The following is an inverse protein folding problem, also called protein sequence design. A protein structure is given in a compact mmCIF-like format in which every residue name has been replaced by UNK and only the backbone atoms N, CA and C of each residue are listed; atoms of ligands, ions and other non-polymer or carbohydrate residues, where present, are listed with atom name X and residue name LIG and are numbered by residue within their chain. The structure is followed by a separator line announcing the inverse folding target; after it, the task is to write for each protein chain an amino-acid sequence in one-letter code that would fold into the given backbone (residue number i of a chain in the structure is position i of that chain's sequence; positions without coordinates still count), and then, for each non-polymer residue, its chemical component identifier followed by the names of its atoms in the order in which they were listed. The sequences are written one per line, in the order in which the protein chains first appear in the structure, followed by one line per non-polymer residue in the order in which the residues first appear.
data_IF_249874984292
#
_entry.id   IF_249874984292
#
_cell.length_a   1.000
_cell.length_b   1.000
_cell.length_c   1.000
_cell.angle_alpha   90.00
_cell.angle_beta   90.00
_cell.angle_gamma   90.00
#
_symmetry.space_group_name_H-M   'P 1'
#
loop_
_entity.id
_entity.type
_entity.pdbx_description
1 polymer ?
#
# COMPACT_ATOMS: atom_id res chain seq x y z
N UNK A 1 9.96 -58.45 15.31
CA UNK A 1 8.49 -57.97 15.37
C UNK A 1 8.68 -56.79 16.40
N UNK A 2 8.66 -55.70 16.32
CA UNK A 2 8.66 -54.93 17.80
C UNK A 2 7.44 -53.60 16.96
N UNK A 3 6.41 -53.60 17.62
CA UNK A 3 5.27 -53.36 17.95
C UNK A 3 5.53 -51.75 18.41
N UNK A 4 5.64 -50.61 17.99
CA UNK A 4 5.59 -49.57 18.38
C UNK A 4 4.22 -49.33 18.98
N UNK A 5 3.54 -48.51 20.18
CA UNK A 5 2.25 -48.54 20.69
C UNK A 5 2.10 -46.93 19.86
N UNK A 6 0.83 -46.79 19.12
CA UNK A 6 0.50 -45.83 18.34
C UNK A 6 -0.03 -44.52 19.15
N UNK A 7 0.77 -43.58 19.69
CA UNK A 7 0.74 -42.73 21.05
C UNK A 7 -0.37 -41.78 19.99
N UNK A 8 -1.09 -41.87 20.32
CA UNK A 8 -3.10 -41.13 19.88
C UNK A 8 -3.18 -39.54 20.42
N UNK A 9 -1.36 -38.64 20.30
CA UNK A 9 -1.56 -37.74 20.57
C UNK A 9 -2.92 -36.94 20.12
N UNK A 10 -4.22 -36.79 21.05
CA UNK A 10 -5.65 -36.00 20.73
C UNK A 10 -4.89 -34.61 19.84
N UNK A 11 -5.43 -34.65 18.52
CA UNK A 11 -5.17 -33.57 18.16
C UNK A 11 -6.22 -32.41 18.88
N UNK A 12 -6.04 -32.05 19.76
CA UNK A 12 -6.98 -30.43 20.23
C UNK A 12 -6.86 -29.70 19.24
N UNK A 13 -7.97 -29.86 18.33
CA UNK A 13 -8.20 -28.51 17.34
C UNK A 13 -8.49 -27.55 18.58
N UNK A 14 -7.37 -26.77 18.44
CA UNK A 14 -7.15 -25.42 18.76
C UNK A 14 -8.48 -24.20 18.55
N UNK A 15 -9.79 -24.32 18.39
CA UNK A 15 -11.01 -23.62 17.88
C UNK A 15 -10.68 -22.10 18.70
N UNK A 16 -11.57 -21.52 18.06
CA UNK A 16 -11.26 -19.63 18.26
C UNK A 16 -12.87 -20.16 19.62
N UNK A 17 -12.19 -19.03 20.49
CA UNK A 17 -13.54 -18.88 20.69
C UNK A 17 -14.23 -17.70 20.11
N UNK A 18 -15.53 -17.25 20.54
CA UNK A 18 -16.22 -16.39 19.13
C UNK A 18 -16.06 -14.87 19.32
N UNK A 19 -15.22 -14.95 21.06
CA UNK A 19 -14.50 -13.20 21.07
C UNK A 19 -13.10 -13.47 20.31
N UNK A 20 -12.14 -14.43 20.14
CA UNK A 20 -11.36 -14.69 19.23
C UNK A 20 -11.61 -14.55 17.94
N UNK A 21 -12.67 -15.23 17.44
CA UNK A 21 -13.11 -15.00 16.15
C UNK A 21 -13.45 -13.92 15.78
N UNK A 22 -14.50 -12.70 16.10
CA UNK A 22 -14.40 -11.66 16.26
C UNK A 22 -13.31 -10.73 16.19
N UNK A 23 -12.72 -10.75 16.92
CA UNK A 23 -11.46 -10.33 17.11
C UNK A 23 -10.39 -10.12 15.98
N UNK A 24 -10.67 -11.80 15.16
CA UNK A 24 -9.81 -12.02 14.35
C UNK A 24 -10.48 -11.30 13.11
N UNK A 25 -11.85 -11.43 12.61
CA UNK A 25 -12.42 -11.23 11.76
C UNK A 25 -12.71 -9.68 11.35
N UNK A 26 -11.77 -8.65 12.75
CA UNK A 26 -12.02 -7.22 12.70
C UNK A 26 -10.71 -6.99 12.04
N UNK A 27 -8.94 -8.06 12.66
CA UNK A 27 -8.43 -7.70 11.95
C UNK A 27 -7.99 -7.75 10.66
N UNK A 28 -8.76 -8.38 10.79
CA UNK A 28 -8.57 -9.14 9.01
C UNK A 28 -9.31 -7.59 8.13
N UNK A 29 -10.74 -7.41 8.53
CA UNK A 29 -11.26 -6.39 8.25
C UNK A 29 -10.82 -4.92 8.10
N UNK A 30 -9.74 -4.43 9.22
CA UNK A 30 -9.71 -3.62 9.40
C UNK A 30 -8.03 -2.86 7.97
N UNK A 31 -7.48 -4.18 8.23
CA UNK A 31 -6.49 -4.98 7.44
C UNK A 31 -7.16 -4.06 5.46
N UNK A 32 -7.92 -4.78 5.64
CA UNK A 32 -8.69 -5.04 4.04
C UNK A 32 -8.61 -3.19 3.56
N UNK A 33 -9.31 -2.48 4.96
CA UNK A 33 -10.07 -1.25 5.01
C UNK A 33 -8.96 -0.37 4.68
N UNK A 34 -7.80 -0.32 5.53
CA UNK A 34 -6.87 0.56 5.79
C UNK A 34 -5.56 0.14 5.38
N UNK A 35 -5.51 -0.79 4.98
CA UNK A 35 -4.14 -1.29 4.86
C UNK A 35 -3.01 -1.33 5.58
N UNK A 36 -3.39 -1.66 6.84
CA UNK A 36 -2.10 -1.84 7.89
C UNK A 36 -3.22 -2.40 9.18
N UNK A 37 -2.56 -3.16 9.96
CA UNK A 37 -3.21 -3.64 11.22
C UNK A 37 -3.37 -2.69 12.42
N UNK A 38 -4.48 -3.05 12.64
CA UNK A 38 -5.06 -2.62 14.40
C UNK A 38 -4.40 -1.75 15.51
N UNK A 39 -3.71 -0.72 15.77
CA UNK A 39 -3.18 -0.98 17.36
C UNK A 39 -4.24 -1.63 18.36
N UNK A 40 -3.40 -1.81 19.44
CA UNK A 40 -4.35 -2.52 20.54
C UNK A 40 -5.05 -1.63 21.45
N UNK A 41 -5.30 0.14 20.70
CA UNK A 41 -6.35 0.98 21.75
C UNK A 41 -7.15 0.89 20.63
N UNK A 42 -6.94 0.33 19.17
CA UNK A 42 -8.26 0.49 18.07
C UNK A 42 -9.08 -0.77 18.60
N UNK A 43 -8.46 -1.73 18.90
CA UNK A 43 -9.13 -2.98 19.40
C UNK A 43 -10.41 -2.66 20.69
N UNK A 44 -9.27 -2.27 21.74
CA UNK A 44 -9.31 -1.38 22.61
C UNK A 44 -11.55 -0.59 22.35
N UNK A 45 -10.97 0.06 22.01
CA UNK A 45 -12.32 1.11 21.56
C UNK A 45 -13.68 0.38 20.82
N UNK A 46 -13.05 -0.40 20.00
CA UNK A 46 -13.84 -0.92 18.86
C UNK A 46 -14.60 -2.09 19.62
N UNK A 47 -13.66 -2.90 20.67
CA UNK A 47 -14.56 -4.08 21.59
C UNK A 47 -14.95 -3.34 23.13
N UNK A 48 -15.07 -2.41 23.21
CA UNK A 48 -15.41 -1.90 24.34
C UNK A 48 -14.31 -2.89 25.56
N UNK A 49 -13.33 -3.40 24.95
CA UNK A 49 -12.42 -3.90 26.35
C UNK A 49 -11.72 -2.70 27.25
N UNK A 50 -11.94 -2.37 28.07
CA UNK A 50 -11.38 -0.95 29.69
C UNK A 50 -10.09 -1.54 29.61
N UNK A 51 -8.93 -2.52 29.04
CA UNK A 51 -7.63 -2.77 29.46
C UNK A 51 -6.89 -3.16 28.35
N UNK A 52 -5.74 -2.61 28.10
CA UNK A 52 -5.33 -2.98 27.16
C UNK A 52 -4.40 -4.59 27.30
N UNK A 53 -4.46 -4.59 28.13
CA UNK A 53 -3.97 -6.00 29.10
C UNK A 53 -4.70 -7.63 28.36
N UNK A 54 -6.26 -6.99 28.72
CA UNK A 54 -7.12 -7.95 28.28
C UNK A 54 -7.03 -8.22 26.68
N UNK A 55 -7.02 -7.17 25.52
CA UNK A 55 -6.57 -7.05 24.26
C UNK A 55 -5.19 -8.40 23.77
N UNK A 56 -4.15 -7.75 24.79
CA UNK A 56 -2.99 -8.26 24.70
C UNK A 56 -3.53 -9.95 24.79
N UNK A 57 -4.33 -10.80 25.90
CA UNK A 57 -4.55 -11.83 25.80
C UNK A 57 -5.27 -12.71 25.21
N UNK A 58 -6.38 -12.04 24.32
CA UNK A 58 -6.42 -12.48 23.24
C UNK A 58 -5.91 -12.39 22.43
N UNK A 59 -4.99 -11.71 21.64
CA UNK A 59 -3.62 -11.61 20.89
C UNK A 59 -3.18 -12.73 20.81
N UNK A 60 -2.29 -12.96 22.10
CA UNK A 60 -1.44 -14.29 22.87
C UNK A 60 -2.02 -15.40 22.60
N UNK A 61 -3.41 -15.57 22.76
CA UNK A 61 -4.06 -16.93 22.09
C UNK A 61 -3.96 -17.19 21.23
N UNK A 62 -4.71 -16.08 19.82
CA UNK A 62 -4.42 -16.23 18.39
C UNK A 62 -3.26 -16.50 18.01
N UNK A 63 -2.13 -16.39 18.48
CA UNK A 63 -0.81 -16.26 18.31
C UNK A 63 -0.29 -17.94 18.22
N UNK A 64 -0.60 -18.25 19.62
CA UNK A 64 -0.54 -19.36 19.94
C UNK A 64 -1.56 -20.62 19.48
N UNK A 65 -2.16 -20.01 19.05
CA UNK A 65 -3.15 -21.23 17.84
C UNK A 65 -2.61 -20.90 16.42
N UNK A 66 -1.50 -20.09 16.08
CA UNK A 66 -1.33 -20.21 15.10
C UNK A 66 -2.06 -19.09 13.83
N UNK A 67 -3.15 -18.44 14.89
CA UNK A 67 -3.77 -17.53 13.66
C UNK A 67 -2.91 -16.38 13.42
N UNK A 68 -2.23 -15.59 13.92
CA UNK A 68 -1.36 -14.46 13.98
C UNK A 68 -0.01 -14.41 14.08
N UNK A 69 0.86 -13.63 13.74
CA UNK A 69 2.30 -13.74 14.31
C UNK A 69 2.26 -12.02 14.72
N UNK A 70 2.92 -11.84 16.13
CA UNK A 70 3.28 -10.34 16.14
C UNK A 70 5.19 -9.74 16.37
N UNK A 71 4.92 -8.85 15.61
CA UNK A 71 6.46 -8.64 15.72
C UNK A 71 6.95 -7.78 16.70
N UNK A 72 6.40 -7.84 17.58
CA UNK A 72 6.75 -6.88 19.39
C UNK A 72 6.55 -5.22 18.71
N UNK A 73 6.23 -4.64 17.58
CA UNK A 73 6.34 -3.15 16.98
C UNK A 73 4.51 -2.34 17.44
N UNK A 74 4.58 -1.42 17.26
CA UNK A 74 3.17 -0.80 17.60
C UNK A 74 2.60 -1.44 15.74
N UNK A 75 1.30 -1.60 16.09
CA UNK A 75 0.43 -2.36 14.80
C UNK A 75 1.33 -3.47 13.84
N UNK A 76 2.45 -4.37 14.82
CA UNK A 76 2.77 -5.60 14.22
C UNK A 76 2.22 -6.48 14.32
N UNK A 77 0.85 -7.01 13.50
CA UNK A 77 -0.11 -8.36 14.33
C UNK A 77 0.07 -8.59 12.37
N UNK A 78 0.47 -9.66 12.41
CA UNK A 78 0.23 -9.89 10.65
C UNK A 78 -0.65 -11.53 10.73
N UNK A 79 -1.73 -11.61 10.45
CA UNK A 79 -2.65 -12.79 9.70
C UNK A 79 -2.17 -13.73 9.08
N UNK A 80 -2.15 -15.39 9.98
CA UNK A 80 -1.86 -15.89 9.08
C UNK A 80 -2.58 -17.37 8.74
N UNK A 81 -4.10 -17.43 9.31
CA UNK A 81 -5.04 -18.28 8.72
C UNK A 81 -5.79 -17.11 9.21
N UNK A 82 -7.17 -17.43 8.67
CA UNK A 82 -8.51 -16.46 8.51
C UNK A 82 -9.61 -17.72 9.49
N UNK A 83 -10.51 -16.70 10.27
CA UNK A 83 -11.10 -17.72 11.46
C UNK A 83 -11.55 -19.57 10.67
N UNK A 84 -12.40 -19.23 9.64
CA UNK A 84 -12.23 -20.47 8.82
C UNK A 84 -11.84 -21.60 8.89
N UNK A 85 -10.05 -21.20 9.77
CA UNK A 85 -8.68 -21.73 9.36
C UNK A 85 -8.50 -22.21 8.52
N UNK A 86 -8.85 -21.62 7.23
CA UNK A 86 -8.06 -20.99 5.78
C UNK A 86 -6.85 -20.36 5.92
N UNK A 87 -5.78 -21.53 5.39
CA UNK A 87 -4.06 -20.49 5.71
C UNK A 87 -4.36 -19.37 4.44
N UNK A 88 -4.02 -18.11 5.31
CA UNK A 88 -3.49 -17.12 3.95
C UNK A 88 -2.31 -17.41 3.41
N UNK A 89 -2.31 -18.43 2.50
CA UNK A 89 -0.67 -18.44 1.90
C UNK A 89 0.28 -17.55 2.08
N UNK A 90 1.42 -17.69 2.48
CA UNK A 90 2.32 -16.54 1.76
C UNK A 90 2.83 -16.33 0.35
N UNK A 91 1.79 -15.39 -0.02
CA UNK A 91 1.44 -14.82 -1.37
C UNK A 91 0.41 -14.33 -1.59
N UNK A 92 -0.36 -14.06 -0.78
CA UNK A 92 -1.46 -13.18 -0.91
C UNK A 92 -1.49 -11.55 -0.75
N UNK A 93 -0.42 -11.48 -0.17
CA UNK A 93 -0.14 -10.36 0.61
C UNK A 93 0.57 -9.19 -0.40
N UNK A 94 0.49 -9.73 -1.96
CA UNK A 94 1.23 -8.89 -2.68
C UNK A 94 0.03 -8.98 -3.90
N UNK A 95 -0.03 -7.66 -4.72
CA UNK A 95 -0.55 -7.21 -6.10
C UNK A 95 0.66 -6.69 -7.16
N UNK A 96 -0.09 -7.54 -8.81
CA UNK A 96 0.76 -6.92 -9.76
C UNK A 96 0.11 -5.99 -10.29
N UNK A 97 1.14 -5.02 -9.39
CA UNK A 97 0.70 -3.64 -10.42
C UNK A 97 1.27 -3.38 -12.23
N UNK A 98 0.22 -3.41 -12.74
CA UNK A 98 1.12 -2.70 -14.37
C UNK A 98 2.18 -1.50 -14.40
N UNK A 99 3.48 -1.66 -14.84
CA UNK A 99 4.41 -0.43 -15.37
C UNK A 99 4.15 -0.30 -16.71
N UNK A 100 3.04 1.41 -16.55
CA UNK A 100 2.47 1.26 -18.11
C UNK A 100 3.82 2.23 -18.46
N UNK A 101 4.65 2.72 -18.06
CA UNK A 101 6.01 3.39 -18.96
C UNK A 101 6.73 4.18 -18.16
N UNK A 102 7.19 4.88 -18.99
CA UNK A 102 8.56 6.00 -18.26
C UNK A 102 7.22 7.61 -18.31
N UNK A 103 7.47 7.95 -16.65
CA UNK A 103 6.94 9.37 -16.57
C UNK A 103 8.33 10.40 -16.54
N UNK A 104 8.68 11.21 -17.62
CA UNK A 104 9.46 12.23 -17.44
C UNK A 104 9.56 12.86 -16.26
N UNK A 105 10.55 13.31 -15.46
CA UNK A 105 11.35 13.82 -14.91
C UNK A 105 12.00 15.13 -15.61
N UNK A 106 11.37 16.11 -16.29
CA UNK A 106 11.80 16.94 -17.01
C UNK A 106 11.52 17.48 -18.33
N UNK A 107 11.99 16.56 -19.58
CA UNK A 107 11.20 16.52 -20.66
C UNK A 107 10.17 16.00 -21.22
N UNK A 108 9.25 15.99 -22.31
CA UNK A 108 8.22 15.14 -21.73
C UNK A 108 8.22 13.86 -23.02
N UNK A 109 7.99 13.06 -22.47
CA UNK A 109 8.17 11.55 -23.22
C UNK A 109 6.83 11.25 -23.64
N UNK A 110 6.59 10.90 -24.99
CA UNK A 110 5.44 10.01 -25.52
C UNK A 110 5.10 8.94 -24.48
N UNK A 111 3.76 8.55 -24.18
CA UNK A 111 3.83 7.26 -23.17
C UNK A 111 3.58 6.09 -24.58
N UNK A 112 4.64 5.64 -24.46
CA UNK A 112 5.32 4.22 -25.33
C UNK A 112 4.57 2.71 -24.32
N UNK A 113 3.37 2.47 -24.85
CA UNK A 113 2.84 1.11 -24.21
C UNK A 113 3.70 0.10 -24.83
N UNK A 114 4.57 -0.60 -23.99
CA UNK A 114 5.34 -1.76 -24.07
C UNK A 114 4.99 -3.26 -23.19
N UNK A 115 5.11 -4.09 -23.54
CA UNK A 115 4.95 -5.31 -23.19
C UNK A 115 4.47 -5.01 -21.66
N UNK A 116 3.49 -5.54 -21.02
CA UNK A 116 2.75 -5.09 -19.28
C UNK A 116 3.62 -6.09 -18.48
N UNK A 117 4.93 -4.83 -18.29
CA UNK A 117 5.79 -5.56 -17.16
C UNK A 117 4.42 -5.79 -15.95
N UNK A 118 4.96 -6.31 -15.17
CA UNK A 118 4.56 -6.49 -13.49
C UNK A 118 5.10 -6.20 -12.36
N UNK A 119 5.27 -5.36 -11.57
CA UNK A 119 5.91 -5.42 -10.13
C UNK A 119 4.98 -6.53 -9.12
N UNK A 120 5.68 -7.30 -8.38
CA UNK A 120 4.99 -7.66 -7.40
C UNK A 120 4.76 -5.90 -6.00
N UNK A 121 3.55 -5.60 -5.57
CA UNK A 121 3.38 -4.50 -4.96
C UNK A 121 3.26 -5.51 -3.43
N UNK A 122 3.44 -4.61 -2.29
CA UNK A 122 2.87 -5.51 -0.93
C UNK A 122 1.28 -4.58 -0.71
N UNK A 123 0.33 -5.58 -0.39
CA UNK A 123 -1.07 -4.90 -0.43
C UNK A 123 -1.11 -3.36 0.66
N UNK A 124 -0.25 -3.58 1.71
CA UNK A 124 0.13 -2.67 2.66
C UNK A 124 0.19 -1.11 2.02
N UNK A 125 0.89 -1.29 0.51
CA UNK A 125 1.57 -0.22 -0.04
C UNK A 125 0.35 0.64 -0.90
N UNK A 126 -0.59 -0.47 -0.76
CA UNK A 126 -2.47 -0.01 -1.72
C UNK A 126 -3.55 0.15 -0.56
N UNK A 127 -4.66 1.26 -1.18
CA UNK A 127 -5.69 0.50 -0.43
C UNK A 127 -6.24 -0.25 -1.54
N UNK A 128 -7.79 -1.12 -1.09
CA UNK A 128 -8.44 -1.58 -1.65
C UNK A 128 -9.33 -0.69 -2.14
N UNK A 129 -10.20 -0.71 -3.39
CA UNK A 129 -11.00 -0.08 -3.91
C UNK A 129 -10.70 1.24 -4.84
N UNK A 130 -9.32 1.20 -5.03
CA UNK A 130 -8.86 2.17 -5.84
C UNK A 130 -8.06 1.18 -6.77
N UNK A 131 -7.89 1.81 -8.33
CA UNK A 131 -7.09 1.15 -9.51
C UNK A 131 -5.68 2.05 -9.20
N UNK A 132 -4.48 1.11 -9.20
CA UNK A 132 -2.97 1.86 -8.88
C UNK A 132 -1.81 1.40 -10.33
N UNK A 133 -1.03 1.92 -10.46
CA UNK A 133 -0.39 1.08 -12.30
C UNK A 133 1.22 1.47 -11.25
N UNK A 134 2.12 1.48 -12.03
CA UNK A 134 3.79 2.34 -11.86
C UNK A 134 3.71 2.82 -13.06
N UNK A 135 4.58 3.61 -12.70
CA UNK A 135 6.13 4.48 -13.62
C UNK A 135 7.21 4.22 -13.48
N UNK A 136 8.11 3.66 -14.43
CA UNK A 136 9.54 4.69 -14.20
C UNK A 136 10.07 5.69 -14.44
N UNK A 137 10.16 6.22 -12.98
CA UNK A 137 11.04 7.95 -13.05
C UNK A 137 11.90 8.06 -14.11
N UNK A 138 12.33 9.06 -14.80
CA UNK A 138 13.13 9.38 -15.54
C UNK A 138 13.38 10.97 -15.36
N UNK A 139 14.61 11.38 -15.37
CA UNK A 139 14.94 12.74 -14.83
C UNK A 139 15.42 13.01 -12.83
N UNK A 140 15.77 13.81 -12.95
CA UNK A 140 15.79 14.48 -11.57
C UNK A 140 14.32 15.77 -10.92
N UNK A 141 13.77 15.84 -11.30
CA UNK A 141 13.13 17.21 -11.28
C UNK A 141 12.25 16.81 -9.72
N UNK A 142 12.30 15.78 -9.09
CA UNK A 142 11.28 15.22 -8.02
C UNK A 142 12.96 14.83 -6.94
N UNK A 143 13.87 15.00 -7.39
CA UNK A 143 15.06 14.61 -6.14
C UNK A 143 14.77 15.60 -4.45
N UNK A 144 14.36 16.65 -4.53
CA UNK A 144 13.90 17.00 -2.66
C UNK A 144 13.17 16.35 -2.25
N UNK A 145 12.23 15.53 -3.04
CA UNK A 145 11.30 14.21 -2.82
C UNK A 145 11.42 13.19 -2.37
N UNK A 146 13.21 13.22 -2.58
CA UNK A 146 13.37 11.73 -2.39
C UNK A 146 13.15 10.65 -3.90
N UNK A 147 13.02 11.08 -4.47
CA UNK A 147 12.31 10.57 -5.79
C UNK A 147 13.62 10.78 -7.14
N UNK A 148 14.03 10.03 -7.04
CA UNK A 148 15.21 9.95 -8.58
C UNK A 148 15.09 8.99 -9.62
N UNK A 149 15.69 9.72 -10.50
CA UNK A 149 15.91 8.33 -11.81
C UNK A 149 15.70 7.26 -11.58
N UNK A 150 15.29 6.36 -12.61
CA UNK A 150 15.09 4.67 -12.27
C UNK A 150 14.16 4.10 -10.90
N UNK A 151 13.21 5.10 -10.14
CA UNK A 151 12.63 4.88 -9.42
C UNK A 151 11.67 4.25 -9.75
N UNK A 152 10.94 3.56 -8.83
CA UNK A 152 9.50 3.13 -9.51
C UNK A 152 8.40 3.95 -8.73
N UNK A 153 7.29 4.61 -9.28
CA UNK A 153 6.67 5.17 -8.74
C UNK A 153 5.08 4.70 -8.74
N UNK A 154 4.46 4.35 -7.31
CA UNK A 154 3.27 3.68 -7.19
C UNK A 154 2.41 4.95 -7.20
N UNK A 155 1.40 4.80 -8.52
CA UNK A 155 0.64 5.86 -8.43
C UNK A 155 -1.12 5.49 -8.31
N UNK A 156 -1.84 6.08 -7.60
CA UNK A 156 -3.55 5.84 -7.15
C UNK A 156 -4.27 6.48 -8.68
N UNK A 157 -4.94 5.73 -8.88
CA UNK A 157 -5.62 6.58 -10.62
C UNK A 157 -6.54 7.24 -9.92
N UNK A 158 -6.53 8.67 -10.33
CA UNK A 158 -7.93 9.57 -9.98
C UNK A 158 -7.17 10.53 -10.43
N UNK A 159 -8.53 11.69 -10.74
CA UNK A 159 -8.80 12.64 -11.48
C UNK A 159 -8.87 14.27 -10.98
N UNK A 160 -8.74 13.98 -9.68
CA UNK A 160 -8.41 15.41 -8.84
C UNK A 160 -7.43 15.38 -7.72
N UNK A 161 -6.63 16.50 -7.26
CA UNK A 161 -5.40 16.46 -6.58
C UNK A 161 -5.78 17.53 -5.55
N UNK A 162 -5.45 17.75 -4.39
CA UNK A 162 -5.30 19.08 -3.76
C UNK A 162 -3.97 19.78 -3.50
N UNK A 163 -3.57 21.23 -3.18
CA UNK A 163 -2.61 21.71 -3.55
C UNK A 163 -1.43 20.95 -2.34
N UNK A 164 -0.51 20.99 -3.03
CA UNK A 164 0.90 19.98 -2.38
C UNK A 164 0.67 18.61 -2.83
N UNK A 165 0.04 18.31 -3.31
CA UNK A 165 0.26 16.38 -3.60
C UNK A 165 0.69 16.17 -4.74
N UNK A 166 1.74 15.29 -4.87
CA UNK A 166 2.58 14.34 -6.01
C UNK A 166 2.02 14.04 -6.98
N UNK A 167 1.59 14.63 -8.21
CA UNK A 167 0.97 13.84 -8.78
C UNK A 167 1.16 13.78 -10.12
N UNK A 168 0.91 12.61 -11.43
CA UNK A 168 0.93 12.55 -12.57
C UNK A 168 0.00 13.63 -13.47
N UNK A 169 0.63 14.52 -13.76
CA UNK A 169 -0.06 15.37 -14.72
C UNK A 169 0.23 15.16 -16.44
N UNK A 170 -1.01 15.00 -16.93
CA UNK A 170 -1.18 15.09 -18.65
C UNK A 170 -1.08 16.63 -18.81
N UNK A 171 0.08 16.79 -19.52
CA UNK A 171 -0.31 18.35 -20.15
C UNK A 171 -0.78 18.33 -21.40
N UNK A 172 -1.97 19.21 -22.52
CA UNK A 172 -2.16 19.17 -23.84
C UNK A 172 -2.56 17.55 -24.14
N UNK A 173 -3.11 16.86 -23.75
CA UNK A 173 -3.17 14.85 -23.84
C UNK A 173 -2.26 14.57 -24.54
N UNK A 174 -0.66 15.31 -24.55
CA UNK A 174 0.62 14.61 -25.07
C UNK A 174 1.68 14.22 -23.83
N UNK A 175 1.90 15.03 -22.82
CA UNK A 175 2.66 15.26 -22.49
C UNK A 175 2.70 15.02 -20.56
N UNK A 176 2.96 14.34 -20.10
CA UNK A 176 3.03 13.74 -18.64
C UNK A 176 3.87 13.80 -17.97
N UNK A 177 4.26 14.61 -16.93
CA UNK A 177 4.75 14.71 -15.75
C UNK A 177 4.68 14.41 -14.41
N UNK A 178 5.59 14.40 -13.82
CA UNK A 178 5.47 13.69 -12.04
C UNK A 178 5.75 15.10 -11.61
N UNK A 179 5.34 15.34 -10.75
CA UNK A 179 5.35 17.23 -10.18
C UNK A 179 4.40 17.49 -8.87
N UNK A 180 4.97 18.16 -8.18
CA UNK A 180 3.86 18.72 -7.04
C UNK A 180 2.60 19.54 -7.54
N UNK A 181 1.47 19.54 -7.08
CA UNK A 181 0.32 20.23 -7.87
C UNK A 181 0.26 21.18 -7.16
N UNK A 182 -0.57 22.71 -8.01
CA UNK A 182 -0.62 23.83 -7.05
C UNK A 182 -2.03 24.62 -8.30
N UNK A 183 -3.21 24.45 -7.81
CA UNK A 183 -4.37 24.69 -8.36
C UNK A 183 -4.07 26.38 -7.75
N UNK A 184 -4.03 27.23 -8.99
CA UNK A 184 -4.59 29.04 -8.43
C UNK A 184 -5.43 29.41 -9.56
N UNK A 185 -6.45 28.95 -9.47
CA UNK A 185 -7.83 28.89 -10.19
C UNK A 185 -7.44 28.66 -11.73
N UNK A 186 -7.59 29.89 -12.69
CA UNK A 186 -7.68 29.77 -14.14
C UNK A 186 -6.22 29.23 -14.50
N UNK A 187 -5.13 28.75 -13.36
CA UNK A 187 -3.74 28.17 -13.74
C UNK A 187 -3.71 26.84 -12.89
N UNK A 188 -2.70 25.93 -13.49
CA UNK A 188 -2.09 24.99 -12.28
C UNK A 188 -0.44 25.16 -12.82
N UNK A 189 0.07 25.53 -11.60
CA UNK A 189 1.22 25.32 -11.22
C UNK A 189 2.00 23.80 -10.90
N UNK A 190 2.40 23.30 -11.54
CA UNK A 190 3.21 22.06 -11.41
C UNK A 190 4.95 22.31 -11.10
N UNK A 191 4.98 22.14 -9.76
CA UNK A 191 6.27 22.26 -9.06
C UNK A 191 7.23 21.34 -9.12
N UNK A 192 8.65 21.59 -9.32
CA UNK A 192 9.63 20.75 -9.37
C UNK A 192 10.03 20.41 -7.81
N UNK A 193 10.33 19.31 -7.18
CA UNK A 193 11.23 19.33 -5.77
C UNK A 193 12.53 19.05 -6.30
N UNK A 194 13.14 20.68 -6.75
CA UNK A 194 14.66 20.85 -7.81
C UNK A 194 14.51 22.08 -7.93
N UNK A 195 15.65 22.94 -7.04
CA UNK A 195 16.01 24.18 -6.82
C UNK A 195 16.01 24.52 -8.18
N UNK A 196 16.92 23.59 -8.57
CA UNK A 196 17.60 24.08 -9.92
C UNK A 196 16.29 24.01 -11.45
N UNK A 197 15.10 23.86 -10.95
CA UNK A 197 14.10 23.70 -12.18
C UNK A 197 12.93 24.66 -11.67
N UNK A 198 12.51 25.35 -12.71
CA UNK A 198 11.62 26.67 -12.67
C UNK A 198 10.10 25.25 -12.99
N UNK A 199 9.11 26.31 -12.12
CA UNK A 199 7.67 25.42 -12.37
C UNK A 199 6.89 25.66 -13.79
N UNK A 200 6.44 24.78 -14.26
CA UNK A 200 5.65 24.53 -15.12
C UNK A 200 4.55 25.89 -14.79
N UNK A 201 3.71 26.25 -15.78
CA UNK A 201 2.50 26.88 -15.67
C UNK A 201 1.50 27.15 -16.75
N UNK A 202 0.32 26.60 -16.78
CA UNK A 202 -0.68 25.97 -18.21
C UNK A 202 -1.98 26.57 -17.41
N UNK A 203 -2.38 26.86 -18.48
CA UNK A 203 -4.23 26.96 -18.52
C UNK A 203 -4.70 26.01 -17.48
N UNK A 204 -5.43 25.67 -16.93
CA UNK A 204 -6.09 24.82 -16.05
C UNK A 204 -6.85 23.97 -16.79
N UNK A 205 -7.11 24.08 -17.71
CA UNK A 205 -8.37 22.80 -19.09
C UNK A 205 -7.19 22.31 -19.85
N UNK A 206 -5.75 22.64 -19.62
CA UNK A 206 -4.71 21.89 -20.32
C UNK A 206 -4.09 21.07 -19.69
N UNK A 207 -4.49 20.76 -18.44
CA UNK A 207 -3.60 19.72 -17.52
C UNK A 207 -4.70 19.15 -17.28
N UNK A 208 -5.04 17.58 -17.41
CA UNK A 208 -5.56 16.61 -16.74
C UNK A 208 -4.52 15.80 -15.49
N UNK A 209 -5.05 15.39 -14.10
CA UNK A 209 -4.75 14.87 -13.11
C UNK A 209 -4.41 13.14 -13.98
N UNK A 210 -3.92 12.32 -13.75
CA UNK A 210 -3.81 10.82 -14.41
C UNK A 210 -3.64 10.38 -12.74
N UNK A 211 -3.28 10.58 -11.64
CA UNK A 211 -3.26 9.40 -10.73
C UNK A 211 -2.38 10.63 -9.47
N UNK A 212 -2.45 10.12 -8.46
CA UNK A 212 -1.38 10.57 -6.97
C UNK A 212 -0.36 9.87 -7.11
N UNK A 213 0.43 10.20 -6.11
CA UNK A 213 1.73 9.24 -5.16
C UNK A 213 0.92 8.61 -4.82
N UNK A 214 1.45 7.28 -4.61
CA UNK A 214 1.03 6.82 -3.18
C UNK A 214 2.25 5.95 -2.35
N UNK A 215 3.29 5.88 -3.24
CA UNK A 215 4.59 5.20 -3.06
C UNK A 215 5.92 5.10 -4.13
N UNK A 216 7.17 4.25 -3.41
CA UNK A 216 8.11 5.14 -4.51
C UNK A 216 8.99 3.41 -3.62
N UNK A 217 9.12 2.54 -4.99
CA UNK A 217 9.86 1.77 -4.96
C UNK A 217 11.21 1.47 -5.77
N UNK A 218 12.80 1.36 -4.71
CA UNK A 218 13.51 1.54 -5.53
C UNK A 218 14.54 0.36 -5.08
N UNK A 219 15.18 -0.57 -5.99
CA UNK A 219 16.41 -1.19 -6.13
C UNK A 219 17.31 -1.01 -5.90
N UNK A 220 18.64 -0.85 -5.30
CA UNK A 220 20.09 -1.23 -5.50
C UNK A 220 20.40 -2.70 -5.76
N UNK A 221 21.50 -1.88 -6.53
CA UNK A 221 22.02 -3.15 -7.40
C UNK A 221 23.38 -3.55 -6.84
#
# INVERSE_FOLDING_TARGET
LIEFPAENRGCHELTLTEKQKKILEYIENFIKLYGYPPSIRDICRDFDISSPRGVAKHLESLEKKGYIERTGVSRGIRVLKSPDGSSLAPGEDVVMLPVIGNVAAGEAVQAVQTEEEKIPVPLWMIRRGFEYYMLRVTGNSMIDSHIVNGDFVIIRKQEWANNGDIVVALIDDEYATLKKYENEGPKIRLVPSNPEMLPIVVEANRVKVQGRLSGVIRWYK
#
